data_IF_881160318026
#
_entry.id   IF_881160318026
#
_cell.length_a   1.000
_cell.length_b   1.000
_cell.length_c   1.000
_cell.angle_alpha   90.00
_cell.angle_beta   90.00
_cell.angle_gamma   90.00
#
_symmetry.space_group_name_H-M   'P 1'
#
loop_
_entity.id
_entity.type
_entity.pdbx_description
1 polymer ?
#
# COMPACT_ATOMS: atom_id res chain seq x y z
N UNK A 1 21.53 113.40 13.93
CA UNK A 1 20.57 112.28 13.56
C UNK A 1 20.92 111.37 12.67
N UNK A 2 22.03 110.42 12.22
CA UNK A 2 22.91 110.26 11.61
C UNK A 2 22.40 108.61 11.80
N UNK A 3 21.65 107.97 12.40
CA UNK A 3 21.87 106.70 12.57
C UNK A 3 20.56 105.79 12.62
N UNK A 4 19.54 105.83 11.98
CA UNK A 4 18.33 105.71 11.32
C UNK A 4 18.84 104.51 10.24
N UNK A 5 19.98 104.96 9.34
CA UNK A 5 19.99 103.77 8.24
C UNK A 5 20.84 101.95 8.97
N UNK A 6 21.73 102.78 9.71
CA UNK A 6 22.89 101.85 9.89
C UNK A 6 21.37 100.86 10.64
N UNK A 7 20.82 101.45 11.45
CA UNK A 7 19.85 100.20 12.82
C UNK A 7 18.95 100.10 12.31
N UNK A 8 18.06 100.32 10.81
CA UNK A 8 17.95 99.65 9.89
C UNK A 8 18.20 98.28 9.51
N UNK A 9 19.50 98.85 8.62
CA UNK A 9 20.02 97.85 8.55
C UNK A 9 20.56 96.57 9.11
N UNK A 10 20.84 96.70 10.18
CA UNK A 10 21.41 95.58 11.16
C UNK A 10 19.89 95.04 11.87
N UNK A 11 18.88 95.48 11.82
CA UNK A 11 17.02 94.88 11.81
C UNK A 11 17.25 93.53 10.69
N UNK A 12 17.31 94.58 9.29
CA UNK A 12 17.08 93.70 8.42
C UNK A 12 18.17 91.87 8.51
N UNK A 13 19.28 93.10 8.38
CA UNK A 13 20.73 91.25 8.77
C UNK A 13 19.94 90.81 9.55
N UNK A 14 19.58 90.72 10.80
CA UNK A 14 19.19 90.11 12.39
C UNK A 14 17.66 89.24 11.89
N UNK A 15 16.83 89.84 10.74
CA UNK A 15 15.72 89.27 10.45
C UNK A 15 16.17 88.38 9.44
N UNK A 16 17.42 88.95 8.53
CA UNK A 16 17.37 87.01 7.31
C UNK A 16 18.36 86.22 8.40
N UNK A 17 19.07 86.43 9.28
CA UNK A 17 19.85 86.02 9.90
C UNK A 17 18.81 84.64 10.38
N UNK A 18 17.47 85.35 11.45
CA UNK A 18 16.39 84.54 11.67
C UNK A 18 15.74 83.67 10.86
N UNK A 19 15.39 84.26 9.58
CA UNK A 19 15.12 83.63 8.51
C UNK A 19 15.72 82.73 7.77
N UNK A 20 17.28 82.36 8.22
CA UNK A 20 17.88 81.36 7.60
C UNK A 20 17.41 80.13 8.68
N UNK A 21 17.66 80.30 9.79
CA UNK A 21 17.78 79.51 10.85
C UNK A 21 16.12 78.84 10.45
N UNK A 22 15.56 79.66 10.62
CA UNK A 22 14.25 79.22 10.30
C UNK A 22 13.94 78.18 9.29
N UNK A 23 14.59 78.76 7.99
CA UNK A 23 14.40 77.74 6.82
C UNK A 23 15.24 76.35 6.99
N UNK A 24 16.31 76.97 7.38
CA UNK A 24 17.38 75.27 7.72
C UNK A 24 16.81 74.41 9.15
N UNK A 25 16.34 75.19 10.08
CA UNK A 25 15.24 73.73 10.67
C UNK A 25 14.04 73.05 10.33
N UNK A 26 13.38 74.12 9.31
CA UNK A 26 12.12 73.66 8.48
C UNK A 26 12.49 72.58 7.17
N UNK A 27 13.57 72.98 6.74
CA UNK A 27 14.36 71.85 5.51
C UNK A 27 15.01 70.76 6.47
N UNK A 28 15.54 71.27 7.78
CA UNK A 28 16.41 70.02 8.32
C UNK A 28 14.71 68.83 9.31
N UNK A 29 13.59 69.45 8.54
CA UNK A 29 12.84 68.07 8.78
C UNK A 29 11.88 68.08 10.05
N UNK A 30 10.21 68.49 9.58
CA UNK A 30 9.32 68.72 10.58
C UNK A 30 9.25 67.20 11.01
N UNK A 31 9.62 66.19 10.52
CA UNK A 31 8.89 64.80 11.15
C UNK A 31 9.40 64.73 12.25
N UNK A 32 9.75 65.46 13.27
CA UNK A 32 9.72 65.34 15.34
C UNK A 32 8.46 65.31 15.32
N UNK A 33 7.52 66.12 14.34
CA UNK A 33 6.26 66.52 15.22
C UNK A 33 4.96 65.38 14.24
N UNK A 34 5.11 64.34 13.90
CA UNK A 34 4.13 63.24 13.17
C UNK A 34 4.36 62.53 14.77
N UNK A 35 2.71 62.27 14.98
CA UNK A 35 2.47 60.96 15.91
C UNK A 35 2.95 59.62 15.58
N UNK A 36 4.08 59.13 16.17
CA UNK A 36 4.34 57.79 15.93
C UNK A 36 4.85 56.64 16.65
N UNK A 37 5.04 55.56 16.67
CA UNK A 37 5.94 55.00 17.14
C UNK A 37 6.97 54.44 17.24
N UNK A 38 8.14 53.76 17.98
CA UNK A 38 9.10 53.18 17.60
C UNK A 38 9.86 51.83 17.33
N UNK A 39 9.90 51.54 16.37
CA UNK A 39 10.14 50.11 16.19
C UNK A 39 11.81 49.69 15.58
N UNK A 40 12.37 48.14 15.90
CA UNK A 40 13.45 48.28 15.73
C UNK A 40 13.70 47.27 14.58
N UNK A 41 14.46 47.09 13.51
CA UNK A 41 14.77 45.85 12.82
C UNK A 41 16.75 45.46 12.94
N UNK A 42 16.73 44.13 13.44
CA UNK A 42 18.47 44.22 12.97
C UNK A 42 18.48 43.34 11.77
N UNK A 43 19.29 43.82 10.64
CA UNK A 43 19.55 43.26 9.66
C UNK A 43 21.29 42.88 9.44
N UNK A 44 21.31 42.03 9.08
CA UNK A 44 23.08 41.98 8.72
C UNK A 44 23.57 42.71 7.67
N UNK A 45 23.17 43.24 6.74
CA UNK A 45 23.20 43.97 5.81
C UNK A 45 21.84 45.25 5.50
N UNK A 46 22.41 46.65 4.67
CA UNK A 46 21.54 47.26 4.56
C UNK A 46 21.39 47.81 3.70
N UNK A 47 22.46 47.20 2.57
CA UNK A 47 22.06 47.70 1.36
C UNK A 47 22.47 49.59 0.68
N UNK A 48 23.10 50.46 1.40
CA UNK A 48 23.15 51.46 1.26
C UNK A 48 21.47 52.25 2.03
N UNK A 49 21.11 51.86 3.00
CA UNK A 49 19.82 52.29 3.84
C UNK A 49 20.44 54.01 4.02
N UNK A 50 19.65 54.85 3.77
CA UNK A 50 19.85 56.10 4.73
C UNK A 50 19.01 56.46 5.70
N UNK A 51 19.62 57.16 6.87
CA UNK A 51 18.27 58.05 7.94
C UNK A 51 17.75 59.14 6.38
N UNK A 52 16.03 58.82 7.00
CA UNK A 52 15.43 59.53 6.20
C UNK A 52 14.47 58.91 5.18
N UNK A 53 14.87 57.76 4.74
CA UNK A 53 14.32 56.35 3.91
C UNK A 53 12.84 55.98 4.23
N UNK A 54 12.25 55.80 3.28
CA UNK A 54 10.55 55.57 3.71
C UNK A 54 10.48 54.14 4.07
N UNK A 55 9.76 54.10 4.69
CA UNK A 55 8.84 52.96 5.49
C UNK A 55 7.74 52.56 4.61
N UNK A 56 8.02 51.50 4.02
CA UNK A 56 6.27 50.74 3.19
C UNK A 56 6.05 49.23 4.04
N UNK A 57 4.35 49.36 3.72
CA UNK A 57 3.73 48.38 3.86
C UNK A 57 3.09 48.13 2.89
N UNK A 58 2.92 47.24 2.31
CA UNK A 58 2.13 46.46 1.00
C UNK A 58 2.21 47.63 -0.55
N UNK A 59 3.40 48.44 -0.47
CA UNK A 59 3.91 49.33 -1.20
C UNK A 59 3.26 51.40 -0.69
N UNK A 60 2.50 51.25 0.91
CA UNK A 60 1.90 52.39 0.72
C UNK A 60 3.09 52.91 1.88
N UNK A 61 3.69 54.16 2.27
CA UNK A 61 4.67 54.68 3.31
C UNK A 61 3.43 54.72 4.54
N UNK A 62 3.93 54.32 5.82
CA UNK A 62 4.01 53.47 7.25
C UNK A 62 4.58 54.14 7.63
N UNK A 63 5.44 55.03 7.59
CA UNK A 63 6.99 55.52 8.50
C UNK A 63 8.03 56.17 7.56
N UNK A 64 9.27 55.99 8.83
CA UNK A 64 10.49 56.84 8.38
C UNK A 64 11.30 55.64 9.19
N UNK A 65 12.56 55.53 8.27
CA UNK A 65 13.94 55.50 9.23
C UNK A 65 14.80 55.90 9.74
N UNK A 66 14.56 56.34 10.94
CA UNK A 66 14.90 57.69 11.99
C UNK A 66 16.74 57.78 12.72
N UNK A 67 17.28 56.40 12.60
CA UNK A 67 18.35 56.04 12.91
C UNK A 67 18.59 54.92 12.49
N UNK A 68 20.17 54.78 12.35
CA UNK A 68 20.98 53.49 11.87
C UNK A 68 22.07 52.96 12.97
N UNK A 69 22.42 52.42 13.74
CA UNK A 69 23.39 52.14 14.53
C UNK A 69 23.71 50.22 14.15
N UNK A 70 25.10 50.29 14.43
CA UNK A 70 26.15 48.99 14.61
C UNK A 70 25.99 48.40 15.78
N UNK A 71 25.25 47.38 15.74
CA UNK A 71 25.35 46.35 17.16
C UNK A 71 25.74 44.75 16.65
N UNK A 72 26.81 44.80 17.12
CA UNK A 72 26.52 43.11 17.89
C UNK A 72 27.16 42.36 16.21
N UNK A 73 27.58 42.98 15.29
CA UNK A 73 27.74 42.25 14.22
C UNK A 73 26.47 42.65 13.03
N UNK A 74 25.85 43.28 13.41
CA UNK A 74 24.71 43.82 12.94
C UNK A 74 24.09 45.25 12.70
N UNK A 75 23.51 45.86 11.66
CA UNK A 75 22.81 47.13 11.65
C UNK A 75 21.54 47.54 12.31
N UNK A 76 21.13 47.98 13.22
CA UNK A 76 20.15 47.78 14.35
C UNK A 76 18.99 49.36 13.71
N UNK A 77 18.61 49.24 12.74
CA UNK A 77 17.62 50.28 12.30
C UNK A 77 16.65 50.67 13.42
N UNK A 78 16.64 51.59 12.94
CA UNK A 78 15.13 52.41 14.52
C UNK A 78 14.43 53.24 13.16
N UNK A 79 13.21 52.60 13.30
CA UNK A 79 11.96 53.17 12.24
C UNK A 79 11.10 53.75 13.23
N UNK A 80 10.48 54.92 12.79
CA UNK A 80 9.19 55.86 13.26
C UNK A 80 7.90 55.27 12.58
N UNK A 81 7.16 54.47 12.79
CA UNK A 81 5.90 54.34 12.26
C UNK A 81 4.48 55.38 12.71
N UNK A 82 3.91 55.66 11.38
CA UNK A 82 3.20 56.48 11.72
C UNK A 82 1.94 55.94 12.86
N UNK A 83 1.28 56.90 14.01
CA UNK A 83 0.53 56.37 14.71
C UNK A 83 -0.77 56.25 14.21
N UNK A 84 -1.09 55.45 13.07
CA UNK A 84 -2.70 55.22 12.31
C UNK A 84 -3.25 53.92 12.81
N UNK A 85 -4.65 53.59 13.17
CA UNK A 85 -5.09 52.51 13.17
C UNK A 85 -4.87 51.25 12.28
N UNK A 86 -4.57 51.72 10.94
CA UNK A 86 -4.42 50.84 9.80
C UNK A 86 -3.00 50.18 9.66
N UNK A 87 -1.94 51.21 10.38
CA UNK A 87 -0.82 50.88 10.26
C UNK A 87 -0.75 49.69 11.55
N UNK A 88 -1.07 50.34 12.75
CA UNK A 88 -1.14 49.34 13.81
C UNK A 88 -2.03 47.91 13.66
N UNK A 89 -3.06 48.14 13.13
CA UNK A 89 -3.25 46.67 12.74
C UNK A 89 -2.47 46.19 11.72
N UNK A 90 -1.60 46.24 11.00
CA UNK A 90 -1.21 45.50 9.88
C UNK A 90 0.22 44.91 10.51
N UNK A 91 0.86 46.13 11.22
CA UNK A 91 2.11 45.83 11.86
C UNK A 91 2.05 44.76 13.12
N UNK A 92 2.59 43.55 12.82
CA UNK A 92 2.30 42.68 13.85
C UNK A 92 3.38 42.02 14.14
N UNK A 93 3.59 41.53 15.29
CA UNK A 93 5.05 41.26 16.18
C UNK A 93 5.37 39.51 15.41
N UNK A 94 4.58 38.94 14.40
CA UNK A 94 5.39 38.10 13.23
C UNK A 94 4.93 38.75 11.70
N UNK A 95 5.06 40.15 11.30
CA UNK A 95 5.53 41.14 10.52
C UNK A 95 7.29 41.16 10.25
N UNK A 96 7.39 40.49 9.16
CA UNK A 96 8.75 40.58 8.66
C UNK A 96 9.39 41.58 7.88
N UNK A 97 10.45 42.35 8.45
CA UNK A 97 10.91 43.56 7.33
C UNK A 97 12.06 43.21 6.73
N UNK A 98 12.02 43.49 5.73
CA UNK A 98 13.36 43.53 4.48
C UNK A 98 13.85 44.99 3.75
N UNK A 99 14.92 44.93 3.77
CA UNK A 99 15.02 45.64 2.87
C UNK A 99 15.20 46.08 1.63
N UNK A 100 14.63 46.99 0.53
CA UNK A 100 14.47 46.61 -0.64
C UNK A 100 14.34 47.93 -1.27
N UNK A 101 14.71 48.07 -2.46
CA UNK A 101 14.80 49.20 -3.30
C UNK A 101 13.83 49.05 -4.69
N UNK A 102 13.04 50.70 -4.74
CA UNK A 102 12.15 51.04 -6.05
C UNK A 102 12.94 51.09 -7.32
N UNK A 103 13.10 49.64 -7.79
CA UNK A 103 13.63 49.88 -9.24
C UNK A 103 15.39 50.11 -9.12
N UNK A 104 15.48 49.76 -10.71
CA UNK A 104 17.38 49.54 -10.85
C UNK A 104 18.02 51.73 -10.27
N UNK A 105 17.48 52.58 -10.41
CA UNK A 105 17.53 53.76 -9.76
C UNK A 105 16.77 54.20 -8.60
N UNK A 106 16.27 53.55 -7.69
CA UNK A 106 15.32 54.00 -6.81
C UNK A 106 16.56 53.96 -5.28
N UNK A 107 15.92 54.67 -4.28
CA UNK A 107 16.26 54.27 -3.03
C UNK A 107 15.79 53.49 -2.41
N UNK A 108 16.58 53.13 -1.42
CA UNK A 108 15.97 52.05 -0.64
C UNK A 108 15.51 52.35 0.50
N UNK A 109 14.71 51.37 0.82
CA UNK A 109 13.16 51.78 1.39
C UNK A 109 13.27 50.05 2.55
N UNK A 110 12.91 50.06 4.02
CA UNK A 110 12.20 49.23 4.58
C UNK A 110 10.82 49.00 3.88
N UNK A 111 10.71 47.44 3.58
CA UNK A 111 9.48 46.88 3.41
C UNK A 111 8.75 45.98 4.38
N UNK A 112 8.01 46.33 5.20
CA UNK A 112 7.36 45.22 5.87
C UNK A 112 6.06 44.67 5.48
N UNK A 113 6.25 43.28 5.81
CA UNK A 113 5.24 42.44 5.39
C UNK A 113 4.12 42.14 6.49
N UNK A 114 2.47 42.38 5.86
CA UNK A 114 1.40 41.99 6.76
C UNK A 114 2.13 40.95 7.95
N UNK A 115 1.81 40.92 8.88
CA UNK A 115 1.73 40.08 9.81
C UNK A 115 0.14 39.20 10.55
N UNK A 116 0.32 38.53 11.43
CA UNK A 116 -1.32 38.21 11.73
C UNK A 116 -1.55 36.66 11.30
N UNK A 117 -0.39 35.94 10.57
CA UNK A 117 -0.86 34.24 10.72
C UNK A 117 -0.40 33.19 11.67
N UNK A 118 0.05 34.16 12.67
CA UNK A 118 0.53 33.48 13.66
C UNK A 118 -0.62 33.08 14.80
N UNK A 119 -0.65 31.75 15.15
CA UNK A 119 -1.98 32.43 16.44
C UNK A 119 -1.97 33.50 17.83
N UNK A 120 -1.02 33.79 18.19
CA UNK A 120 -0.37 34.69 19.03
C UNK A 120 -0.43 35.83 18.48
N UNK A 121 -0.42 36.23 17.43
CA UNK A 121 -0.05 37.58 16.61
C UNK A 121 -0.57 38.94 17.19
N UNK A 122 0.13 39.88 18.11
CA UNK A 122 -0.21 40.80 18.63
C UNK A 122 0.27 42.33 17.34
N UNK A 123 -0.30 43.43 17.59
CA UNK A 123 -0.20 44.38 17.13
C UNK A 123 1.25 44.84 17.62
N UNK A 124 2.22 45.32 17.06
CA UNK A 124 3.43 45.32 17.52
C UNK A 124 3.56 46.72 18.52
N UNK A 125 4.24 46.62 19.71
CA UNK A 125 4.32 47.69 20.63
C UNK A 125 5.56 48.55 20.59
N UNK A 126 5.61 49.89 20.78
CA UNK A 126 6.59 50.75 21.15
C UNK A 126 7.45 50.17 21.54
N UNK A 127 8.99 50.32 20.78
CA UNK A 127 10.25 50.06 21.04
C UNK A 127 10.42 48.90 21.42
N UNK A 128 9.77 47.94 20.10
CA UNK A 128 9.58 46.12 20.20
C UNK A 128 10.54 45.81 18.76
N UNK A 129 11.05 44.86 18.57
CA UNK A 129 11.79 44.75 17.39
C UNK A 129 10.85 43.66 16.46
N UNK A 130 11.24 43.68 15.21
CA UNK A 130 10.61 43.13 14.19
C UNK A 130 11.61 41.90 13.44
N UNK A 131 11.04 40.55 13.29
CA UNK A 131 11.82 39.87 12.79
C UNK A 131 12.22 40.34 11.18
N UNK A 132 13.50 40.32 10.65
CA UNK A 132 13.89 40.67 9.70
C UNK A 132 14.25 39.18 9.05
N UNK A 133 13.82 39.51 7.11
CA UNK A 133 14.54 38.43 6.30
C UNK A 133 15.14 39.08 5.47
N UNK A 134 16.68 38.16 4.89
CA UNK A 134 17.71 39.11 3.94
C UNK A 134 17.05 38.66 2.40
N UNK A 135 17.12 39.62 1.58
CA UNK A 135 16.97 39.47 0.42
C UNK A 135 18.30 38.78 -0.20
N UNK A 136 18.22 37.88 -1.19
CA UNK A 136 19.54 37.67 -1.97
C UNK A 136 20.14 38.90 -2.75
N UNK A 137 21.42 38.98 -2.52
CA UNK A 137 21.71 40.74 -3.36
C UNK A 137 22.07 40.30 -4.73
N UNK A 138 21.80 41.01 -5.92
CA UNK A 138 22.22 40.99 -6.83
C UNK A 138 22.79 40.35 -7.52
N UNK A 139 24.29 40.87 -6.88
CA UNK A 139 25.36 40.23 -6.94
C UNK A 139 25.40 38.50 -6.59
N UNK A 140 24.48 38.25 -5.84
CA UNK A 140 24.63 36.97 -5.59
C UNK A 140 23.54 36.14 -6.22
N UNK A 141 22.61 36.88 -6.84
CA UNK A 141 21.77 36.24 -8.43
C UNK A 141 22.69 36.52 -9.42
N UNK A 142 23.39 37.04 -10.04
CA UNK A 142 24.70 37.19 -10.89
C UNK A 142 25.27 35.59 -10.56
N UNK A 143 25.72 35.86 -9.98
CA UNK A 143 26.86 34.50 -9.71
C UNK A 143 25.64 33.60 -9.51
N UNK A 144 24.50 33.14 -9.40
CA UNK A 144 23.63 32.21 -9.82
C UNK A 144 23.28 32.25 -11.28
N UNK A 145 23.20 32.97 -11.84
CA UNK A 145 23.60 32.83 -13.16
C UNK A 145 24.87 32.51 -13.99
N UNK A 146 25.98 33.10 -13.16
CA UNK A 146 27.19 32.32 -13.60
C UNK A 146 27.43 31.17 -13.96
N UNK A 147 27.05 30.38 -12.45
CA UNK A 147 27.13 28.84 -12.30
C UNK A 147 25.53 28.48 -12.88
N UNK A 148 24.85 28.34 -13.27
CA UNK A 148 23.66 28.15 -14.64
C UNK A 148 24.66 28.02 -16.11
N UNK A 149 25.28 29.37 -16.43
CA UNK A 149 26.00 29.41 -17.86
C UNK A 149 27.21 28.46 -17.31
N UNK A 150 28.02 27.87 -16.74
CA UNK A 150 28.85 27.09 -16.41
C UNK A 150 28.51 25.50 -16.26
N UNK A 151 26.72 25.21 -15.67
CA UNK A 151 26.53 23.80 -16.21
C UNK A 151 25.64 24.00 -17.46
N UNK A 152 25.30 25.04 -17.95
CA UNK A 152 25.33 24.71 -19.19
C UNK A 152 26.38 24.69 -20.26
N UNK A 153 27.37 25.28 -19.97
CA UNK A 153 28.57 25.25 -20.83
C UNK A 153 29.09 23.84 -20.45
N UNK A 154 29.06 23.16 -19.04
CA UNK A 154 29.43 21.75 -18.76
C UNK A 154 28.67 20.36 -19.56
N UNK A 155 27.52 20.85 -19.43
CA UNK A 155 26.71 20.35 -20.34
C UNK A 155 27.30 19.99 -21.72
N UNK A 156 27.25 21.46 -22.33
CA UNK A 156 27.91 21.51 -23.76
C UNK A 156 28.71 20.42 -23.79
N UNK A 157 29.96 20.50 -23.14
CA UNK A 157 30.77 19.73 -23.62
C UNK A 157 30.79 18.55 -23.38
N UNK A 158 30.10 18.26 -22.25
CA UNK A 158 29.54 16.81 -22.29
C UNK A 158 29.16 16.24 -23.36
N UNK A 159 28.09 16.73 -24.45
CA UNK A 159 27.79 16.29 -25.67
C UNK A 159 28.68 16.79 -26.89
N UNK A 160 29.56 17.54 -26.40
CA UNK A 160 30.49 18.09 -27.49
C UNK A 160 31.80 17.03 -27.57
N UNK A 161 31.91 16.45 -26.75
CA UNK A 161 33.23 15.02 -26.09
C UNK A 161 32.88 13.75 -26.91
N UNK A 162 31.53 13.70 -27.28
CA UNK A 162 31.13 12.45 -27.95
C UNK A 162 30.60 12.89 -29.02
N UNK A 163 31.63 12.53 -30.03
CA UNK A 163 31.53 12.65 -31.84
C UNK A 163 30.04 11.59 -32.16
N UNK A 164 29.04 12.00 -32.12
CA UNK A 164 27.84 11.33 -32.58
C UNK A 164 28.27 9.89 -33.43
N UNK A 165 29.28 10.15 -34.03
CA UNK A 165 29.66 8.66 -34.81
C UNK A 165 29.92 7.37 -33.91
N UNK A 166 30.13 8.12 -33.05
CA UNK A 166 30.21 6.85 -31.54
C UNK A 166 29.21 6.33 -31.42
N UNK A 167 27.94 6.82 -31.16
CA UNK A 167 27.47 6.72 -30.29
C UNK A 167 26.60 5.88 -31.38
N UNK A 168 26.37 6.44 -32.68
CA UNK A 168 25.30 5.90 -33.54
C UNK A 168 26.19 4.53 -34.42
N UNK A 169 27.59 4.49 -34.46
CA UNK A 169 28.12 3.22 -35.08
C UNK A 169 27.90 2.14 -34.26
N UNK A 170 27.87 1.92 -33.24
CA UNK A 170 27.26 0.73 -32.21
C UNK A 170 26.29 0.45 -32.50
N UNK A 171 25.03 1.33 -32.18
CA UNK A 171 23.86 1.38 -32.11
C UNK A 171 23.07 0.76 -33.93
N UNK A 172 24.08 1.14 -34.86
CA UNK A 172 23.79 1.35 -36.14
C UNK A 172 23.84 -0.08 -36.62
N UNK A 173 25.35 -0.45 -36.32
CA UNK A 173 25.72 -2.17 -36.47
C UNK A 173 24.80 -2.92 -35.68
N UNK A 174 24.40 -2.69 -33.83
CA UNK A 174 23.65 -3.35 -33.68
C UNK A 174 22.35 -3.75 -33.90
N UNK A 175 21.68 -2.32 -34.64
CA UNK A 175 20.05 -2.55 -35.30
C UNK A 175 20.80 -3.66 -37.00
N UNK A 176 21.26 -3.42 -37.77
CA UNK A 176 21.85 -4.41 -38.58
C UNK A 176 22.51 -5.72 -38.63
N UNK A 177 22.79 -5.70 -37.52
CA UNK A 177 23.49 -7.53 -36.91
C UNK A 177 21.90 -8.32 -36.07
N UNK A 178 21.21 -7.50 -35.55
CA UNK A 178 19.61 -7.50 -35.27
C UNK A 178 18.61 -7.38 -36.12
N UNK A 179 18.27 -6.99 -37.34
CA UNK A 179 17.73 -6.73 -38.22
C UNK A 179 16.99 -7.73 -38.30
N UNK A 180 17.47 -8.94 -38.25
CA UNK A 180 16.03 -10.37 -38.80
C UNK A 180 15.60 -10.39 -37.58
N UNK A 181 16.35 -10.42 -36.05
CA UNK A 181 15.69 -10.51 -35.10
C UNK A 181 14.59 -9.47 -34.58
N UNK A 182 15.04 -8.26 -34.58
CA UNK A 182 13.82 -7.57 -34.34
C UNK A 182 12.85 -7.12 -35.53
N UNK A 183 13.02 -8.17 -36.55
CA UNK A 183 11.62 -7.76 -37.39
C UNK A 183 11.00 -8.98 -37.06
N UNK A 184 11.33 -10.38 -36.55
CA UNK A 184 10.75 -11.48 -36.06
C UNK A 184 9.90 -10.79 -34.47
N UNK A 185 10.71 -10.58 -34.00
CA UNK A 185 9.98 -9.72 -32.83
C UNK A 185 8.78 -9.02 -32.74
N UNK A 186 9.25 -7.59 -33.99
CA UNK A 186 7.86 -6.74 -33.79
C UNK A 186 7.04 -7.53 -34.39
N UNK A 187 7.29 -8.44 -35.36
CA UNK A 187 6.25 -9.57 -36.06
C UNK A 187 5.29 -10.11 -34.90
N UNK A 188 6.19 -10.56 -33.90
CA UNK A 188 5.30 -11.14 -32.96
C UNK A 188 4.60 -10.52 -32.24
N UNK A 189 5.15 -9.36 -31.63
CA UNK A 189 4.28 -8.54 -30.90
C UNK A 189 2.96 -8.23 -31.37
N UNK A 190 3.10 -7.53 -32.86
CA UNK A 190 2.20 -7.30 -33.46
C UNK A 190 0.90 -8.54 -33.80
N UNK A 191 1.60 -9.67 -34.13
CA UNK A 191 0.91 -10.51 -34.18
C UNK A 191 0.00 -11.04 -32.99
N UNK A 192 0.65 -10.79 -31.40
CA UNK A 192 0.52 -11.22 -30.10
C UNK A 192 -0.73 -9.97 -29.89
N UNK A 193 -0.57 -8.85 -30.36
CA UNK A 193 -1.62 -7.88 -30.11
C UNK A 193 -2.73 -7.48 -31.09
N UNK A 194 -2.45 -7.98 -32.08
CA UNK A 194 -3.25 -8.20 -32.92
C UNK A 194 -4.56 -9.34 -32.08
N UNK A 195 -3.94 -10.23 -31.44
CA UNK A 195 -4.84 -11.66 -30.98
C UNK A 195 -5.58 -10.71 -29.78
N UNK A 196 -4.86 -10.03 -28.86
CA UNK A 196 -5.36 -9.48 -27.84
C UNK A 196 -6.30 -8.84 -28.06
N UNK A 197 -6.42 -7.55 -29.37
CA UNK A 197 -7.24 -6.57 -29.53
C UNK A 197 -8.70 -7.23 -30.37
N UNK A 198 -8.17 -8.44 -31.07
CA UNK A 198 -9.67 -9.58 -31.95
C UNK A 198 -10.46 -10.14 -30.83
N UNK A 199 -10.15 -10.54 -29.79
CA UNK A 199 -11.06 -10.71 -28.65
C UNK A 199 -10.28 -12.53 -28.82
N UNK A 200 -9.34 -12.88 -29.12
CA UNK A 200 -8.74 -14.30 -29.62
C UNK A 200 -7.81 -14.69 -29.02
N UNK A 201 -7.79 -15.77 -27.49
CA UNK A 201 -7.21 -15.91 -26.87
C UNK A 201 -6.61 -16.22 -25.14
N UNK A 202 -6.26 -16.61 -24.95
CA UNK A 202 -6.26 -16.55 -22.76
C UNK A 202 -5.89 -15.00 -22.60
N UNK A 203 -4.78 -14.85 -23.46
CA UNK A 203 -4.50 -12.85 -22.65
C UNK A 203 -5.61 -12.45 -23.25
N UNK A 204 -6.07 -12.13 -24.22
CA UNK A 204 -7.48 -11.05 -24.24
C UNK A 204 -8.45 -11.17 -23.07
N UNK A 205 -8.64 -13.13 -22.72
CA UNK A 205 -9.51 -13.45 -21.88
C UNK A 205 -9.10 -12.78 -20.21
N UNK A 206 -7.89 -12.83 -20.50
CA UNK A 206 -7.49 -12.46 -19.09
C UNK A 206 -7.54 -10.97 -18.80
N UNK A 207 -7.13 -10.41 -19.90
CA UNK A 207 -7.38 -8.63 -20.03
C UNK A 207 -8.13 -7.90 -20.25
N UNK A 208 -9.34 -8.71 -20.58
CA UNK A 208 -10.66 -7.56 -21.06
C UNK A 208 -11.71 -8.39 -20.33
N UNK A 209 -11.90 -9.87 -20.31
CA UNK A 209 -13.12 -10.38 -19.80
C UNK A 209 -13.44 -10.36 -18.32
N UNK A 210 -14.55 -10.03 -18.22
CA UNK A 210 -15.49 -10.19 -16.72
C UNK A 210 -15.67 -11.80 -16.71
N UNK A 211 -15.96 -12.64 -17.44
CA UNK A 211 -15.51 -14.20 -17.03
C UNK A 211 -14.71 -14.74 -15.98
N UNK A 212 -14.25 -14.27 -15.69
CA UNK A 212 -13.23 -14.33 -14.58
C UNK A 212 -13.56 -13.93 -13.20
N UNK A 213 -14.21 -13.09 -12.89
CA UNK A 213 -14.99 -12.24 -12.03
C UNK A 213 -16.12 -13.42 -11.90
N UNK A 214 -16.84 -13.58 -12.97
CA UNK A 214 -18.00 -14.46 -13.18
C UNK A 214 -17.80 -16.29 -12.41
N UNK A 215 -16.62 -16.69 -12.94
CA UNK A 215 -16.36 -17.57 -12.75
C UNK A 215 -15.70 -17.81 -11.43
N UNK A 216 -15.31 -17.04 -10.92
CA UNK A 216 -15.00 -17.06 -9.52
C UNK A 216 -15.64 -16.57 -8.58
N UNK A 217 -17.30 -15.90 -8.84
CA UNK A 217 -18.27 -15.59 -8.24
C UNK A 217 -19.27 -16.99 -8.38
N UNK A 218 -19.18 -17.83 -9.08
CA UNK A 218 -19.93 -18.92 -9.29
C UNK A 218 -19.70 -19.98 -8.42
N UNK A 219 -18.24 -20.05 -8.42
CA UNK A 219 -17.44 -21.10 -7.62
C UNK A 219 -17.46 -20.65 -6.01
N UNK A 220 -17.91 -19.37 -5.87
CA UNK A 220 -17.82 -19.00 -4.20
C UNK A 220 -19.22 -19.19 -3.95
N UNK A 221 -19.99 -19.19 -4.87
CA UNK A 221 -21.18 -19.40 -4.77
C UNK A 221 -21.26 -21.28 -4.58
N UNK A 222 -20.91 -22.06 -5.44
CA UNK A 222 -21.04 -23.02 -4.97
C UNK A 222 -20.34 -23.82 -4.00
N UNK A 223 -19.19 -23.12 -3.58
CA UNK A 223 -18.47 -23.56 -2.12
C UNK A 223 -19.37 -23.27 -0.84
N UNK A 224 -19.94 -22.07 -1.62
CA UNK A 224 -21.02 -21.62 0.03
C UNK A 224 -21.96 -22.33 0.53
N UNK A 225 -22.94 -23.33 -1.13
CA UNK A 225 -23.46 -23.74 -1.11
C UNK A 225 -23.41 -25.44 -0.60
N UNK A 226 -21.91 -25.79 -1.00
CA UNK A 226 -21.61 -27.38 -0.74
C UNK A 226 -21.13 -27.01 1.10
N UNK A 227 -20.92 -25.79 1.30
CA UNK A 227 -20.24 -25.71 2.64
C UNK A 227 -21.35 -26.16 3.75
N UNK A 228 -22.92 -25.54 3.16
CA UNK A 228 -23.96 -25.00 3.99
C UNK A 228 -24.52 -26.83 4.02
N UNK A 229 -24.35 -27.65 2.90
CA UNK A 229 -25.13 -29.32 2.54
C UNK A 229 -23.98 -30.19 3.49
N UNK A 230 -22.65 -29.62 3.63
CA UNK A 230 -21.63 -30.36 4.13
C UNK A 230 -21.86 -30.27 5.83
N UNK A 231 -22.39 -29.08 5.94
CA UNK A 231 -22.85 -28.65 7.33
C UNK A 231 -24.07 -29.14 8.03
N UNK A 232 -24.99 -29.66 7.36
CA UNK A 232 -26.54 -30.31 7.05
C UNK A 232 -25.92 -31.96 7.47
N UNK A 233 -25.15 -32.31 6.50
CA UNK A 233 -24.87 -33.77 6.42
C UNK A 233 -24.05 -34.28 7.91
N UNK A 234 -23.41 -33.49 8.02
CA UNK A 234 -22.23 -33.34 9.83
C UNK A 234 -23.37 -33.64 11.09
N UNK A 235 -24.21 -32.39 10.60
CA UNK A 235 -25.33 -32.70 11.54
C UNK A 235 -26.33 -33.71 11.65
N UNK A 236 -26.63 -34.56 10.41
CA UNK A 236 -27.55 -35.67 10.50
C UNK A 236 -26.30 -36.67 10.80
N UNK A 237 -25.15 -37.15 10.33
CA UNK A 237 -24.24 -37.64 11.28
C UNK A 237 -23.71 -37.32 12.82
N UNK A 238 -23.77 -36.42 13.58
CA UNK A 238 -23.90 -36.60 14.83
C UNK A 238 -25.50 -36.70 15.16
N UNK A 239 -26.45 -36.83 14.89
CA UNK A 239 -27.95 -37.16 15.35
C UNK A 239 -27.75 -38.69 14.97
N UNK A 240 -27.08 -39.34 14.47
CA UNK A 240 -27.07 -40.86 13.93
C UNK A 240 -25.99 -41.34 15.00
N UNK A 241 -24.92 -40.46 15.75
CA UNK A 241 -24.45 -41.12 16.75
C UNK A 241 -24.43 -40.74 17.80
N UNK A 242 -25.73 -39.82 18.22
CA UNK A 242 -25.99 -39.06 19.05
C UNK A 242 -27.24 -40.72 19.41
N UNK A 243 -27.93 -40.88 18.41
CA UNK A 243 -28.90 -42.53 18.75
C UNK A 243 -28.32 -43.40 18.98
N UNK A 244 -27.01 -43.73 18.44
CA UNK A 244 -26.18 -44.81 18.88
C UNK A 244 -25.91 -44.90 20.04
N UNK A 245 -25.63 -44.15 20.47
CA UNK A 245 -24.90 -43.53 21.98
C UNK A 245 -26.13 -43.52 22.82
N UNK A 246 -27.12 -42.86 22.82
CA UNK A 246 -28.38 -43.10 23.39
C UNK A 246 -29.01 -44.51 23.54
N UNK A 247 -28.64 -45.57 22.71
CA UNK A 247 -29.12 -46.88 22.56
C UNK A 247 -30.16 -47.15 21.59
N UNK A 248 -30.92 -46.04 20.60
CA UNK A 248 -31.82 -45.95 19.84
C UNK A 248 -31.30 -47.00 18.39
N UNK A 249 -32.74 -47.25 17.91
CA UNK A 249 -32.48 -48.21 16.54
C UNK A 249 -31.58 -49.76 17.16
N UNK A 250 -31.28 -50.33 15.44
CA UNK A 250 -30.85 -51.86 16.11
C UNK A 250 -29.36 -51.83 16.25
N UNK A 251 -28.01 -50.92 15.98
CA UNK A 251 -27.24 -50.74 16.32
C UNK A 251 -27.24 -50.03 17.48
N UNK A 252 -27.80 -48.92 18.25
CA UNK A 252 -27.76 -48.29 19.29
C UNK A 252 -27.63 -49.19 20.51
N UNK A 253 -29.21 -50.59 20.09
CA UNK A 253 -29.13 -51.04 20.86
C UNK A 253 -28.08 -52.68 20.98
N UNK A 254 -27.73 -52.67 20.26
CA UNK A 254 -26.74 -53.85 19.42
C UNK A 254 -25.57 -53.14 20.75
N UNK A 255 -25.33 -52.00 20.27
CA UNK A 255 -23.76 -51.73 20.76
C UNK A 255 -23.85 -51.22 22.39
N UNK A 256 -24.90 -51.00 23.10
CA UNK A 256 -25.57 -51.13 24.72
C UNK A 256 -25.35 -52.09 25.19
N UNK A 257 -26.38 -53.20 24.72
CA UNK A 257 -26.43 -54.23 25.50
C UNK A 257 -25.72 -55.47 25.51
N UNK A 258 -25.05 -55.41 26.78
CA UNK A 258 -24.40 -56.87 27.04
C UNK A 258 -25.55 -58.12 26.69
N UNK A 259 -26.28 -58.09 26.12
CA UNK A 259 -26.96 -59.67 25.75
C UNK A 259 -26.48 -60.04 24.90
N UNK A 260 -25.70 -59.16 23.95
CA UNK A 260 -24.86 -60.18 22.79
C UNK A 260 -24.15 -60.90 23.39
N UNK A 261 -23.34 -60.57 24.42
CA UNK A 261 -22.10 -60.86 25.38
C UNK A 261 -22.67 -62.60 25.68
N UNK A 262 -24.14 -62.28 26.21
CA UNK A 262 -24.41 -63.29 26.83
C UNK A 262 -25.46 -64.27 25.95
N UNK A 263 -26.00 -63.97 24.98
CA UNK A 263 -26.35 -64.71 23.72
C UNK A 263 -25.37 -65.47 23.38
N UNK A 264 -24.07 -65.05 22.85
CA UNK A 264 -22.97 -65.44 22.39
C UNK A 264 -22.37 -66.47 23.42
N UNK A 265 -22.68 -66.02 24.45
CA UNK A 265 -21.75 -67.14 25.52
C UNK A 265 -22.64 -68.20 25.74
N UNK A 266 -24.06 -68.13 26.00
CA UNK A 266 -25.03 -69.13 26.02
C UNK A 266 -25.22 -69.76 24.87
N UNK A 267 -25.05 -69.58 23.46
CA UNK A 267 -24.60 -70.68 21.94
C UNK A 267 -22.96 -71.31 22.37
N UNK A 268 -21.90 -70.51 22.75
CA UNK A 268 -20.72 -71.16 22.78
C UNK A 268 -21.35 -72.74 24.00
N UNK A 269 -21.74 -72.36 24.90
CA UNK A 269 -22.08 -73.21 25.96
C UNK A 269 -23.25 -74.43 25.37
N UNK A 270 -24.10 -74.20 24.67
CA UNK A 270 -24.96 -75.04 23.87
C UNK A 270 -24.15 -76.05 22.56
N UNK A 271 -23.00 -75.48 21.78
CA UNK A 271 -22.42 -75.74 21.04
C UNK A 271 -21.53 -76.72 21.29
N UNK A 272 -20.97 -76.69 22.84
CA UNK A 272 -19.55 -77.54 23.61
C UNK A 272 -20.53 -78.43 24.21
N UNK A 273 -21.86 -78.81 24.31
CA UNK A 273 -22.38 -80.00 24.76
C UNK A 273 -22.91 -81.05 23.73
N UNK A 274 -23.50 -80.03 22.86
CA UNK A 274 -24.08 -80.61 21.18
C UNK A 274 -22.33 -81.49 21.22
N UNK A 275 -21.48 -80.95 20.89
CA UNK A 275 -19.96 -81.42 20.33
C UNK A 275 -19.92 -82.58 21.56
N UNK A 276 -19.99 -82.57 22.86
CA UNK A 276 -19.53 -83.52 24.01
C UNK A 276 -20.55 -84.99 23.64
N UNK A 277 -21.77 -84.27 23.52
CA UNK A 277 -22.70 -85.78 23.07
C UNK A 277 -22.39 -86.32 21.55
N UNK A 278 -21.99 -85.83 20.60
CA UNK A 278 -21.16 -86.52 19.72
C UNK A 278 -20.28 -87.25 19.97
N UNK A 279 -19.32 -86.70 20.51
CA UNK A 279 -18.12 -87.29 21.06
C UNK A 279 -18.43 -88.58 22.12
N UNK A 280 -19.03 -88.25 22.85
CA UNK A 280 -19.75 -89.89 23.13
C UNK A 280 -20.27 -90.13 22.95
N UNK A 281 -20.98 -90.38 21.91
CA UNK A 281 -22.36 -91.63 20.96
C UNK A 281 -22.76 -91.34 21.09
N UNK A 282 -23.73 -90.31 22.03
CA UNK A 282 -25.19 -90.26 21.90
C UNK A 282 -25.65 -89.31 21.40
N UNK A 283 -27.13 -90.20 20.86
CA UNK A 283 -27.54 -89.25 19.65
C UNK A 283 -27.88 -90.12 18.69
N UNK A 284 -28.34 -89.83 17.10
CA UNK A 284 -28.54 -90.54 16.43
C UNK A 284 -26.81 -89.95 15.26
N UNK A 285 -26.67 -88.92 15.53
CA UNK A 285 -25.07 -88.77 14.78
C UNK A 285 -23.92 -89.17 15.94
N UNK A 286 -23.91 -89.01 17.31
CA UNK A 286 -22.89 -89.51 17.98
C UNK A 286 -22.71 -91.10 17.85
N UNK A 287 -23.95 -92.10 17.65
CA UNK A 287 -23.85 -93.20 17.45
C UNK A 287 -23.17 -93.47 16.53
N UNK A 288 -23.73 -92.76 14.94
CA UNK A 288 -23.18 -93.18 13.76
C UNK A 288 -21.63 -92.96 13.72
N UNK A 289 -21.57 -91.30 13.92
CA UNK A 289 -20.10 -91.35 14.43
C UNK A 289 -19.12 -91.89 14.90
N UNK A 290 -19.67 -92.92 15.92
CA UNK A 290 -18.87 -93.69 17.25
C UNK A 290 -18.70 -95.34 16.48
N UNK A 291 -19.79 -95.66 15.42
CA UNK A 291 -20.33 -97.23 15.50
C UNK A 291 -19.36 -97.54 14.25
N UNK A 292 -18.24 -98.77 14.80
CA UNK A 292 -17.36 -99.25 14.15
C UNK A 292 -18.20 -100.54 13.10
N UNK A 293 -19.10 -100.77 13.38
CA UNK A 293 -20.10 -101.50 12.18
C UNK A 293 -20.44 -100.39 11.73
N UNK A 294 -20.95 -99.19 11.47
CA UNK A 294 -21.54 -98.80 10.48
C UNK A 294 -20.10 -98.58 9.85
N UNK A 295 -19.12 -98.08 10.35
CA UNK A 295 -18.00 -97.89 9.48
C UNK A 295 -17.24 -99.44 8.38
N UNK A 296 -17.10 -99.99 9.26
CA UNK A 296 -17.03 -101.40 8.50
C UNK A 296 -18.20 -101.69 7.34
N UNK A 297 -19.53 -101.34 7.27
CA UNK A 297 -20.77 -101.09 6.77
C UNK A 297 -20.32 -100.48 5.23
N UNK A 298 -19.92 -99.08 5.81
CA UNK A 298 -19.82 -98.24 4.51
C UNK A 298 -18.58 -98.71 3.93
N UNK A 299 -17.28 -99.13 4.14
CA UNK A 299 -16.24 -99.63 3.71
C UNK A 299 -16.61 -100.66 3.29
N UNK A 300 -17.72 -101.91 3.30
CA UNK A 300 -17.77 -102.88 2.41
C UNK A 300 -18.65 -102.63 1.68
N UNK A 301 -19.53 -101.41 1.99
CA UNK A 301 -20.28 -100.93 0.52
C UNK A 301 -19.72 -100.21 -0.57
N UNK A 302 -18.31 -99.77 0.15
CA UNK A 302 -17.78 -99.14 -0.81
C UNK A 302 -16.98 -99.89 -1.85
N UNK A 303 -16.66 -101.00 -1.02
CA UNK A 303 -15.56 -102.03 -1.60
C UNK A 303 -16.22 -102.46 -2.74
N UNK A 304 -17.79 -103.49 -2.43
CA UNK A 304 -18.92 -103.71 -3.33
C UNK A 304 -19.26 -103.04 -4.41
N UNK A 305 -18.98 -101.70 -4.35
CA UNK A 305 -19.13 -100.89 -5.16
C UNK A 305 -17.95 -100.66 -6.08
N UNK A 306 -16.90 -100.27 -6.03
CA UNK A 306 -15.56 -100.30 -6.85
C UNK A 306 -15.29 -102.31 -7.16
N UNK A 307 -15.66 -103.01 -7.09
CA UNK A 307 -15.79 -104.39 -7.28
C UNK A 307 -16.75 -104.04 -8.54
N UNK A 308 -18.19 -103.90 -8.14
CA UNK A 308 -19.12 -103.89 -9.30
C UNK A 308 -19.02 -102.40 -10.67
N UNK A 309 -17.96 -101.37 -9.95
CA UNK A 309 -17.45 -100.43 -11.28
C UNK A 309 -16.09 -101.41 -12.09
N UNK A 310 -15.53 -101.67 -11.43
CA UNK A 310 -14.12 -102.64 -12.17
C UNK A 310 -15.19 -103.52 -13.55
N UNK A 311 -16.01 -104.27 -12.58
CA UNK A 311 -16.56 -105.18 -13.33
C UNK A 311 -17.73 -104.65 -14.89
N UNK A 312 -17.80 -103.29 -14.41
CA UNK A 312 -18.24 -102.45 -15.47
C UNK A 312 -17.20 -102.01 -16.60
N UNK A 313 -16.23 -102.25 -15.94
CA UNK A 313 -14.81 -101.29 -16.86
C UNK A 313 -14.17 -102.93 -17.66
N UNK A 314 -14.25 -104.17 -17.19
CA UNK A 314 -13.87 -105.21 -17.94
C UNK A 314 -14.71 -106.07 -18.79
N UNK A 315 -16.09 -105.68 -18.82
CA UNK A 315 -16.92 -105.50 -20.41
C UNK A 315 -16.92 -104.70 -21.42
N UNK A 316 -15.80 -104.34 -22.39
CA UNK A 316 -16.29 -103.34 -23.28
C UNK A 316 -17.54 -103.39 -24.05
N UNK A 317 -17.93 -102.09 -24.14
CA UNK A 317 -19.77 -101.65 -24.83
C UNK A 317 -20.41 -102.74 -25.60
N UNK A 318 -20.07 -103.93 -25.89
CA UNK A 318 -20.17 -104.48 -27.35
C UNK A 318 -20.75 -105.78 -26.66
N UNK A 319 -21.64 -106.65 -26.01
CA UNK A 319 -22.02 -107.64 -25.91
C UNK A 319 -23.79 -107.38 -25.49
N UNK A 320 -24.24 -106.41 -24.45
CA UNK A 320 -25.03 -106.49 -23.46
C UNK A 320 -26.55 -105.98 -24.43
N UNK A 321 -26.18 -105.86 -25.59
CA UNK A 321 -27.56 -105.27 -26.92
C UNK A 321 -28.13 -106.30 -27.52
N UNK A 322 -27.40 -107.54 -27.49
CA UNK A 322 -27.46 -108.98 -28.52
C UNK A 322 -28.84 -109.37 -27.48
N UNK A 323 -28.92 -109.48 -26.26
CA UNK A 323 -29.97 -111.18 -25.28
C UNK A 323 -30.79 -110.14 -24.96
N UNK A 324 -31.63 -109.27 -25.07
CA UNK A 324 -33.20 -108.59 -24.86
C UNK A 324 -33.77 -108.86 -26.12
N UNK A 325 -33.50 -109.07 -27.51
CA UNK A 325 -34.33 -109.62 -28.40
C UNK A 325 -34.40 -110.87 -28.76
N UNK A 326 -33.97 -111.76 -28.42
CA UNK A 326 -34.36 -113.10 -28.21
C UNK A 326 -35.31 -114.04 -27.40
N UNK A 327 -36.00 -113.08 -26.46
CA UNK A 327 -37.33 -113.51 -26.09
C UNK A 327 -38.28 -113.36 -26.66
N UNK A 328 -38.70 -112.38 -27.70
CA UNK A 328 -39.99 -111.86 -27.64
C UNK A 328 -40.09 -112.53 -29.40
N UNK A 329 -39.43 -113.52 -29.94
CA UNK A 329 -39.97 -114.40 -31.01
C UNK A 329 -39.38 -116.11 -30.59
#
# INVERSE_FOLDING_TARGET
MKNTLETRLGIFVALAVIAIVLILEAVGGFEQFQSGYRVYALFKTVQDLKVGDRVKMGGVEIGRVTDIKLTNNQAMVVMKLRDKPEVRAGVQTDSKARVTFTGLMGQNFVSIEFGGRAPNAKPIEKDQYIETVEQPDLSAMMTKIDNVAEGVQSLTRSFTGIKLDQLLGPLLDFVKENKGNLSATISNIQAVTYQVREGSGAVHSLLYSNDLYDSAFSTFTNLNDSAAEIKMTVADARKIVDQVNSGQGTIGRLVKEDTLYREATNLMVNLREISQKVNNGQGSVGKIINDQEFYRNAKLTLQKLDQATEGLEDQGPLSVLGTAISKLF
#
